data_IF_660559438363
#
_entry.id   IF_660559438363
#
_cell.length_a   1.000
_cell.length_b   1.000
_cell.length_c   1.000
_cell.angle_alpha   90.00
_cell.angle_beta   90.00
_cell.angle_gamma   90.00
#
_symmetry.space_group_name_H-M   'P 1'
#
loop_
_entity.id
_entity.type
_entity.pdbx_description
1 polymer ?
#
# COMPACT_ATOMS: atom_id res chain seq x y z
N UNK A 1 -65.44 41.22 11.38
CA UNK A 1 -64.53 42.26 11.66
C UNK A 1 -63.85 42.00 12.59
N UNK A 2 -62.46 40.86 12.98
CA UNK A 2 -61.47 40.51 12.14
C UNK A 2 -60.99 41.98 12.21
N UNK A 3 -59.56 42.20 12.28
CA UNK A 3 -58.36 41.42 11.85
C UNK A 3 -57.22 41.22 13.27
N UNK A 4 -57.46 39.29 12.63
CA UNK A 4 -56.40 38.89 13.44
C UNK A 4 -54.85 39.01 12.91
N UNK A 5 -53.99 39.91 13.46
CA UNK A 5 -52.46 40.39 12.83
C UNK A 5 -52.04 39.06 12.74
N UNK A 6 -52.31 38.87 11.24
CA UNK A 6 -51.24 37.10 10.29
C UNK A 6 -49.27 37.92 10.84
N UNK A 7 -49.27 37.27 11.54
CA UNK A 7 -47.54 37.01 11.66
C UNK A 7 -47.27 36.13 10.26
N UNK A 8 -46.52 36.82 9.56
CA UNK A 8 -46.17 36.33 8.46
C UNK A 8 -44.43 35.36 8.72
N UNK A 9 -44.73 34.10 8.84
CA UNK A 9 -43.66 33.19 8.83
C UNK A 9 -42.67 33.62 7.44
N UNK A 10 -41.41 34.68 7.67
CA UNK A 10 -40.62 34.46 7.02
C UNK A 10 -40.30 33.53 6.25
N UNK A 11 -39.64 33.78 5.33
CA UNK A 11 -38.97 32.34 4.29
C UNK A 11 -38.00 31.84 5.36
N UNK A 12 -37.66 30.07 5.88
CA UNK A 12 -37.07 29.85 6.34
C UNK A 12 -36.18 29.59 5.55
N UNK A 13 -34.88 30.29 5.22
CA UNK A 13 -34.14 29.88 3.88
C UNK A 13 -33.06 30.94 4.77
N UNK A 14 -31.96 30.47 5.31
CA UNK A 14 -30.33 31.09 5.77
C UNK A 14 -29.62 30.88 4.24
N UNK A 15 -28.80 31.88 4.24
CA UNK A 15 -27.97 32.15 3.18
C UNK A 15 -27.03 30.50 2.73
N UNK A 16 -27.52 30.03 1.81
CA UNK A 16 -26.75 28.56 1.44
C UNK A 16 -25.24 29.07 1.86
N UNK A 17 -24.80 28.22 2.58
CA UNK A 17 -23.38 28.48 3.48
C UNK A 17 -22.66 27.05 2.51
N UNK A 18 -21.43 28.07 1.41
CA UNK A 18 -20.68 27.17 1.04
C UNK A 18 -19.64 26.82 1.68
N UNK A 19 -19.48 24.89 1.75
CA UNK A 19 -18.40 24.49 2.81
C UNK A 19 -17.47 24.84 2.55
N UNK A 20 -16.41 24.87 3.77
CA UNK A 20 -15.01 24.75 4.29
C UNK A 20 -14.85 23.96 4.00
N UNK A 21 -14.05 22.55 3.20
CA UNK A 21 -14.01 21.33 2.73
C UNK A 21 -13.01 20.96 3.92
N UNK A 22 -12.21 21.74 4.01
CA UNK A 22 -10.76 21.64 4.97
C UNK A 22 -11.19 21.18 6.52
N UNK A 23 -12.27 21.38 6.91
CA UNK A 23 -13.19 21.26 8.41
C UNK A 23 -13.56 19.74 8.32
N UNK A 24 -13.25 18.88 7.23
CA UNK A 24 -13.65 17.98 7.05
C UNK A 24 -12.15 16.47 7.46
N UNK A 25 -11.89 15.90 8.69
CA UNK A 25 -10.76 15.58 8.41
C UNK A 25 -10.94 14.34 8.64
N UNK A 26 -10.32 13.64 7.93
CA UNK A 26 -10.21 11.86 7.78
C UNK A 26 -11.82 11.45 6.99
N UNK A 27 -11.43 9.82 7.63
CA UNK A 27 -13.02 9.51 6.57
C UNK A 27 -14.20 9.98 7.68
N UNK A 28 -15.03 10.03 6.50
CA UNK A 28 -16.44 10.14 6.76
C UNK A 28 -16.99 9.33 6.39
N UNK A 29 -18.29 9.25 7.17
CA UNK A 29 -19.88 8.52 6.88
C UNK A 29 -20.42 9.46 5.95
N UNK A 30 -20.96 9.11 5.12
CA UNK A 30 -22.68 9.99 4.60
C UNK A 30 -23.58 8.78 4.34
N UNK A 31 -24.65 9.52 5.40
CA UNK A 31 -25.91 8.90 5.37
C UNK A 31 -27.05 10.30 5.11
N UNK A 32 -28.00 9.57 4.71
CA UNK A 32 -29.41 10.15 4.15
C UNK A 32 -29.87 10.47 5.99
N UNK A 33 -31.16 11.11 5.85
CA UNK A 33 -31.88 11.51 7.10
C UNK A 33 -32.61 10.30 7.74
N UNK A 34 -32.80 8.97 6.43
CA UNK A 34 -33.27 7.63 7.56
C UNK A 34 -32.41 6.93 7.87
N UNK A 35 -30.81 6.87 8.24
CA UNK A 35 -29.96 5.93 8.49
C UNK A 35 -29.27 5.34 7.72
N UNK A 36 -29.45 5.20 6.44
CA UNK A 36 -29.24 4.61 5.48
C UNK A 36 -27.66 5.13 5.16
N UNK A 37 -26.94 4.14 4.61
CA UNK A 37 -25.22 5.01 4.95
C UNK A 37 -24.74 4.59 3.11
N UNK A 38 -24.27 5.83 2.77
CA UNK A 38 -23.32 5.45 1.46
C UNK A 38 -22.31 4.42 1.43
N UNK A 39 -22.79 3.53 0.94
CA UNK A 39 -21.78 2.39 0.52
C UNK A 39 -21.33 2.23 -1.39
N UNK A 40 -20.33 1.09 -1.59
CA UNK A 40 -19.94 0.90 -2.74
C UNK A 40 -20.72 -0.63 -2.91
N UNK A 41 -21.42 -1.11 -4.27
CA UNK A 41 -21.91 -2.16 -4.41
C UNK A 41 -20.57 -3.07 -5.42
N UNK A 42 -20.60 -4.33 -5.67
CA UNK A 42 -19.62 -4.97 -6.57
C UNK A 42 -20.01 -4.55 -7.94
N UNK A 43 -20.78 -3.52 -8.01
CA UNK A 43 -20.83 -3.35 -9.60
C UNK A 43 -19.94 -1.79 -9.50
N UNK A 44 -19.24 -1.50 -8.56
CA UNK A 44 -18.74 -0.33 -8.21
C UNK A 44 -20.07 1.25 -8.67
N UNK A 45 -20.88 1.09 -7.94
CA UNK A 45 -22.16 1.82 -8.13
C UNK A 45 -22.19 2.21 -6.43
N UNK A 46 -22.65 3.88 -6.29
CA UNK A 46 -23.21 4.27 -5.02
C UNK A 46 -24.23 3.44 -4.83
N UNK A 47 -24.57 3.04 -3.67
CA UNK A 47 -26.06 2.37 -2.93
C UNK A 47 -25.75 2.97 -1.73
N UNK A 48 -27.21 2.76 -0.95
CA UNK A 48 -27.24 2.58 0.44
C UNK A 48 -27.67 1.48 1.24
N UNK A 49 -26.62 1.56 2.31
CA UNK A 49 -26.43 0.24 2.75
C UNK A 49 -26.76 0.14 4.17
N UNK A 50 -27.31 -1.01 4.87
CA UNK A 50 -27.11 -0.77 6.93
C UNK A 50 -25.55 -0.39 6.98
N UNK A 51 -25.78 0.62 8.10
CA UNK A 51 -24.13 1.12 8.39
C UNK A 51 -23.95 -0.02 9.16
N UNK A 52 -22.47 -0.83 8.65
CA UNK A 52 -21.52 -1.48 9.13
C UNK A 52 -19.79 -1.31 9.78
N UNK A 53 -20.07 0.53 9.11
CA UNK A 53 -18.40 0.78 9.48
C UNK A 53 -17.10 0.28 8.90
N UNK A 54 -17.79 -0.34 7.74
CA UNK A 54 -16.87 -0.93 7.13
C UNK A 54 -15.95 0.07 6.17
N UNK A 55 -15.20 -0.10 4.98
CA UNK A 55 -14.55 0.79 4.41
C UNK A 55 -15.19 0.70 3.17
N UNK A 56 -16.13 -0.23 2.53
CA UNK A 56 -16.96 0.48 1.59
C UNK A 56 -17.80 1.65 1.86
N UNK A 57 -18.05 1.40 3.28
CA UNK A 57 -18.76 3.25 3.62
C UNK A 57 -18.38 4.60 3.99
N UNK A 58 -17.12 4.58 4.21
CA UNK A 58 -16.12 5.44 4.21
C UNK A 58 -15.35 5.95 3.00
N UNK A 59 -15.37 7.22 2.75
CA UNK A 59 -15.50 8.60 2.32
C UNK A 59 -14.43 9.67 2.48
N UNK A 60 -13.59 10.09 1.73
CA UNK A 60 -12.55 10.59 2.29
C UNK A 60 -13.54 12.13 1.31
N UNK A 61 -13.25 13.09 1.95
CA UNK A 61 -13.57 14.57 1.53
C UNK A 61 -12.40 15.41 0.93
N UNK A 62 -12.07 15.21 -0.57
CA UNK A 62 -11.12 16.11 -0.99
C UNK A 62 -11.08 17.24 -1.39
N UNK A 63 -10.99 18.33 -0.54
CA UNK A 63 -10.93 20.19 -1.24
C UNK A 63 -10.37 19.78 -3.00
N UNK A 64 -11.23 20.73 -3.51
CA UNK A 64 -11.24 21.07 -5.02
C UNK A 64 -10.07 21.78 -5.21
N UNK A 65 -8.58 21.20 -5.41
CA UNK A 65 -7.82 22.11 -5.54
C UNK A 65 -7.54 23.58 -6.20
N UNK A 66 -9.05 23.99 -6.95
CA UNK A 66 -8.74 25.30 -7.59
C UNK A 66 -9.84 26.52 -6.41
N UNK A 67 -10.18 25.61 -5.14
CA UNK A 67 -10.32 26.33 -4.11
C UNK A 67 -11.96 26.76 -4.32
N UNK A 68 -12.47 26.57 -5.41
CA UNK A 68 -14.53 26.83 -5.79
C UNK A 68 -15.09 25.99 -4.90
N UNK A 69 -14.77 25.69 -3.51
CA UNK A 69 -15.82 25.25 -2.89
C UNK A 69 -16.59 23.76 -2.72
N UNK A 70 -15.75 22.93 -4.26
CA UNK A 70 -16.02 22.09 -4.86
C UNK A 70 -15.70 20.71 -3.83
N UNK A 71 -15.76 19.35 -3.45
CA UNK A 71 -15.47 18.55 -2.95
C UNK A 71 -15.48 17.07 -3.92
N UNK A 72 -13.85 16.17 -3.85
CA UNK A 72 -14.24 15.16 -4.36
C UNK A 72 -14.21 14.15 -3.31
N UNK A 73 -15.20 12.96 -3.63
CA UNK A 73 -15.68 11.83 -2.31
C UNK A 73 -15.08 10.70 -2.79
N UNK A 74 -13.39 10.28 -2.36
CA UNK A 74 -13.18 8.86 -2.30
C UNK A 74 -13.02 8.04 -1.32
N UNK A 75 -13.79 7.27 -2.49
CA UNK A 75 -13.86 5.49 -1.58
C UNK A 75 -12.70 4.83 -0.60
N UNK A 76 -12.96 4.73 0.46
CA UNK A 76 -11.61 3.93 1.00
C UNK A 76 -11.33 2.63 1.26
N UNK A 77 -12.78 2.18 0.16
CA UNK A 77 -12.54 0.81 -0.07
C UNK A 77 -11.41 0.27 -0.94
N UNK A 78 -11.53 1.05 -2.08
CA UNK A 78 -10.79 0.62 -3.68
C UNK A 78 -9.82 2.36 -4.22
N UNK A 79 -10.27 3.55 -3.03
CA UNK A 79 -9.92 4.61 -3.72
C UNK A 79 -10.56 5.45 -4.74
N UNK A 80 -11.34 4.60 -5.83
CA UNK A 80 -11.86 5.34 -6.64
C UNK A 80 -13.21 6.81 -6.08
N UNK A 81 -13.40 7.88 -6.71
CA UNK A 81 -14.41 8.72 -6.77
C UNK A 81 -15.90 8.48 -7.32
N UNK A 82 -16.98 8.89 -6.13
CA UNK A 82 -18.42 9.23 -6.35
C UNK A 82 -17.76 9.77 -7.46
N UNK A 83 -18.39 9.26 -8.58
CA UNK A 83 -18.84 9.85 -9.91
C UNK A 83 -20.52 9.92 -10.43
N UNK A 84 -20.41 10.41 -11.58
CA UNK A 84 -21.84 10.36 -12.22
C UNK A 84 -21.54 9.82 -14.02
N UNK A 85 -22.36 9.17 -13.76
CA UNK A 85 -22.67 8.07 -15.44
C UNK A 85 -24.44 8.58 -15.73
N UNK A 86 -24.61 9.42 -16.49
CA UNK A 86 -26.20 9.71 -16.71
C UNK A 86 -26.77 10.09 -15.89
N UNK A 87 -27.78 9.55 -15.02
CA UNK A 87 -28.67 9.98 -13.95
C UNK A 87 -28.53 9.06 -12.62
N UNK A 88 -27.21 8.49 -12.96
CA UNK A 88 -26.89 7.71 -11.78
C UNK A 88 -25.48 7.81 -11.18
N UNK A 89 -25.26 7.42 -9.91
CA UNK A 89 -23.83 7.54 -9.29
C UNK A 89 -23.44 6.69 -9.28
N UNK A 90 -22.19 6.61 -9.96
CA UNK A 90 -20.84 5.25 -9.80
C UNK A 90 -19.42 6.19 -9.33
N UNK A 91 -18.47 4.70 -9.10
CA UNK A 91 -17.43 5.09 -8.91
C UNK A 91 -16.63 5.07 -10.10
N UNK A 92 -15.63 5.97 -10.22
CA UNK A 92 -14.43 6.13 -11.58
C UNK A 92 -12.86 6.74 -10.71
N UNK A 93 -12.03 6.42 -11.54
CA UNK A 93 -10.75 6.81 -11.20
C UNK A 93 -10.41 7.79 -10.93
N UNK A 94 -11.13 8.92 -12.02
CA UNK A 94 -10.62 10.26 -11.59
C UNK A 94 -11.97 10.71 -10.90
N UNK A 95 -11.50 12.21 -10.59
CA UNK A 95 -12.01 13.30 -9.39
C UNK A 95 -13.01 13.57 -10.17
N UNK A 96 -14.12 13.03 -9.47
CA UNK A 96 -15.64 14.61 -9.95
C UNK A 96 -16.28 15.02 -8.45
N UNK A 97 -15.76 16.43 -8.89
CA UNK A 97 -15.83 17.45 -8.30
C UNK A 97 -17.65 18.11 -7.69
N UNK A 98 -18.23 17.84 -6.86
CA UNK A 98 -19.47 17.48 -6.26
C UNK A 98 -19.50 18.83 -5.72
N UNK A 99 -20.38 19.82 -5.65
CA UNK A 99 -20.57 20.80 -5.18
C UNK A 99 -21.43 20.19 -3.97
N UNK A 100 -20.62 21.04 -2.27
CA UNK A 100 -21.10 20.66 -1.50
C UNK A 100 -21.44 21.78 -0.77
N UNK A 101 -22.84 21.53 -0.06
CA UNK A 101 -23.73 22.93 0.68
C UNK A 101 -23.90 22.54 1.86
N UNK A 102 -24.18 23.03 2.75
CA UNK A 102 -24.50 22.80 4.08
C UNK A 102 -26.21 24.02 3.89
N UNK A 103 -26.64 22.83 4.52
CA UNK A 103 -28.52 23.71 3.94
C UNK A 103 -29.14 23.20 5.44
N UNK A 104 -28.64 23.01 6.65
CA UNK A 104 -28.87 22.85 7.88
C UNK A 104 -27.49 22.48 8.19
N UNK A 105 -27.66 22.84 10.09
CA UNK A 105 -26.37 22.02 10.80
C UNK A 105 -26.02 21.12 10.57
N UNK A 106 -24.84 20.42 9.44
CA UNK A 106 -24.35 19.43 9.29
C UNK A 106 -25.33 18.25 8.71
N UNK A 107 -26.33 19.18 7.90
CA UNK A 107 -26.84 18.41 7.01
C UNK A 107 -26.28 19.13 5.66
N UNK A 108 -26.08 18.67 4.63
CA UNK A 108 -25.54 18.83 3.74
C UNK A 108 -26.06 18.40 2.06
N UNK A 109 -25.98 18.66 1.47
CA UNK A 109 -26.50 18.58 -0.51
C UNK A 109 -25.24 18.43 -1.37
N UNK A 110 -24.61 17.29 -1.95
CA UNK A 110 -24.46 17.25 -3.04
C UNK A 110 -25.17 17.54 -4.47
N UNK A 111 -24.40 18.26 -5.39
CA UNK A 111 -25.07 18.71 -6.73
C UNK A 111 -24.12 19.02 -7.62
N UNK A 112 -24.26 18.49 -8.87
CA UNK A 112 -23.68 18.89 -10.08
C UNK A 112 -23.24 20.33 -10.28
N UNK A 113 -24.61 21.10 -10.58
CA UNK A 113 -23.98 22.58 -10.59
C UNK A 113 -24.40 23.13 -9.32
N UNK A 114 -23.88 24.61 -9.27
CA UNK A 114 -23.92 25.23 -8.74
C UNK A 114 -25.44 26.13 -8.37
N UNK A 115 -26.24 25.95 -9.39
CA UNK A 115 -27.89 26.41 -9.28
C UNK A 115 -28.31 24.83 -8.69
N UNK A 116 -27.82 24.02 -7.81
CA UNK A 116 -28.31 23.23 -7.56
C UNK A 116 -29.32 22.50 -8.23
N UNK A 117 -30.19 22.19 -9.73
CA UNK A 117 -31.12 21.73 -10.10
C UNK A 117 -30.90 20.06 -10.45
N UNK A 118 -29.76 19.97 -10.05
CA UNK A 118 -28.88 18.14 -10.25
C UNK A 118 -28.59 17.77 -8.92
N UNK A 119 -29.16 17.19 -7.90
CA UNK A 119 -28.48 16.86 -7.12
C UNK A 119 -28.38 15.51 -6.61
N UNK A 120 -27.51 14.54 -5.97
CA UNK A 120 -27.51 13.40 -5.68
C UNK A 120 -28.47 13.04 -4.54
N UNK A 121 -29.33 11.95 -4.72
CA UNK A 121 -29.94 11.08 -3.92
C UNK A 121 -29.70 9.93 -3.54
N UNK A 122 -29.59 10.09 -1.77
CA UNK A 122 -29.32 8.69 -1.57
C UNK A 122 -30.33 7.74 -1.27
N UNK A 123 -31.08 6.87 -1.72
CA UNK A 123 -32.36 6.65 -1.38
C UNK A 123 -32.72 5.58 -0.19
N UNK A 124 -33.83 5.45 0.63
CA UNK A 124 -34.25 5.38 1.35
C UNK A 124 -34.06 3.75 1.76
N UNK A 125 -34.62 3.23 0.13
CA UNK A 125 -34.29 1.55 0.16
C UNK A 125 -33.17 1.33 -0.23
N UNK A 126 -32.34 0.30 0.59
CA UNK A 126 -31.36 -0.53 0.92
C UNK A 126 -30.82 -1.48 -0.68
N UNK A 127 -29.71 -1.04 -1.37
CA UNK A 127 -29.58 -1.74 -2.47
C UNK A 127 -29.69 -0.57 -3.73
N UNK A 128 -30.67 -0.03 -3.45
CA UNK A 128 -31.04 0.50 -4.49
C UNK A 128 -29.56 1.50 -5.41
N UNK A 129 -30.13 1.96 -6.58
CA UNK A 129 -28.51 2.92 -6.94
C UNK A 129 -28.91 4.50 -6.41
N UNK A 130 -27.96 5.18 -6.04
CA UNK A 130 -27.88 6.73 -5.99
C UNK A 130 -27.97 7.29 -7.55
N UNK A 131 -28.75 8.50 -7.54
CA UNK A 131 -29.27 8.25 -8.57
C UNK A 131 -29.29 10.71 -8.57
N UNK A 132 -28.90 10.86 -9.84
CA UNK A 132 -29.04 12.19 -9.82
C UNK A 132 -30.61 12.52 -9.87
N UNK A 133 -31.34 13.55 -9.64
CA UNK A 133 -32.70 14.08 -9.49
C UNK A 133 -32.27 15.24 -9.85
N UNK A 134 -33.52 15.77 -10.49
CA UNK A 134 -33.96 17.13 -11.10
C UNK A 134 -34.86 17.34 -10.35
N UNK A 135 -34.46 18.67 -9.24
CA UNK A 135 -35.14 18.91 -8.38
C UNK A 135 -35.76 20.80 -8.24
N UNK A 136 -36.88 20.61 -8.88
CA UNK A 136 -36.68 22.85 -8.61
C UNK A 136 -37.27 22.89 -7.11
N UNK A 137 -36.84 23.25 -6.52
CA UNK A 137 -37.08 23.68 -5.01
C UNK A 137 -37.56 22.67 -3.88
N UNK A 138 -37.07 23.08 -2.70
CA UNK A 138 -37.70 22.50 -1.60
C UNK A 138 -37.77 20.74 -1.19
N UNK A 139 -37.52 19.89 -2.10
CA UNK A 139 -37.80 18.59 -1.63
C UNK A 139 -36.93 18.15 -0.60
N UNK A 140 -37.35 17.20 0.64
CA UNK A 140 -35.82 16.85 1.74
C UNK A 140 -35.19 15.70 0.83
N UNK A 141 -35.66 14.95 -0.27
CA UNK A 141 -34.63 13.65 -0.43
C UNK A 141 -33.42 13.50 -1.30
N UNK A 142 -32.84 15.06 -0.99
CA UNK A 142 -31.57 15.40 -0.93
C UNK A 142 -30.59 15.21 -0.15
N UNK A 143 -30.64 15.01 0.94
CA UNK A 143 -30.54 16.15 2.72
C UNK A 143 -29.66 14.86 2.66
N UNK A 144 -28.21 14.63 2.92
CA UNK A 144 -27.33 14.22 3.28
C UNK A 144 -26.32 14.66 4.88
N UNK A 145 -26.54 13.59 5.48
CA UNK A 145 -25.32 14.00 6.77
C UNK A 145 -24.17 12.93 6.67
N UNK A 146 -23.17 14.51 6.64
CA UNK A 146 -21.49 14.14 6.66
C UNK A 146 -20.88 13.67 7.68
N UNK A 147 -21.38 12.40 8.74
CA UNK A 147 -20.73 11.86 10.32
C UNK A 147 -19.68 12.15 10.44
N UNK A 148 -18.85 13.27 10.80
CA UNK A 148 -17.72 13.53 11.22
C UNK A 148 -17.64 12.54 12.14
N UNK A 149 -16.15 11.76 11.97
CA UNK A 149 -15.43 10.61 12.77
C UNK A 149 -15.34 11.30 14.46
N UNK A 150 -15.97 11.98 15.02
CA UNK A 150 -15.94 12.95 16.25
C UNK A 150 -17.44 11.77 17.43
N UNK A 151 -18.12 11.68 16.86
CA UNK A 151 -19.20 10.54 18.01
C UNK A 151 -18.20 9.53 18.44
N UNK A 152 -18.66 9.58 19.88
CA UNK A 152 -17.46 8.82 20.96
C UNK A 152 -17.75 7.38 20.42
N UNK A 153 -19.12 6.95 19.96
CA UNK A 153 -19.47 5.13 19.72
C UNK A 153 -18.23 5.09 18.16
N UNK A 154 -18.28 6.06 17.34
CA UNK A 154 -17.72 5.97 16.07
C UNK A 154 -15.87 5.68 16.79
N UNK A 155 -15.87 6.48 17.51
CA UNK A 155 -14.19 6.03 18.30
C UNK A 155 -13.79 5.05 18.28
N UNK A 156 -14.48 4.46 18.82
CA UNK A 156 -14.34 2.94 19.34
C UNK A 156 -14.12 1.71 18.17
N UNK A 157 -15.15 2.09 17.07
CA UNK A 157 -15.10 1.39 16.14
C UNK A 157 -13.69 1.82 15.21
N UNK A 158 -13.37 2.50 15.34
CA UNK A 158 -12.18 3.37 14.55
C UNK A 158 -10.86 2.87 15.31
N UNK A 159 -10.90 2.93 16.60
CA UNK A 159 -9.66 1.91 17.23
C UNK A 159 -9.83 0.92 17.31
N UNK A 160 -10.97 -0.16 16.88
CA UNK A 160 -10.47 -1.25 16.69
C UNK A 160 -10.76 -2.08 15.02
N UNK A 161 -11.06 -0.98 14.48
CA UNK A 161 -10.82 -0.87 12.80
C UNK A 161 -9.45 -0.88 11.92
N UNK A 162 -8.99 -2.28 11.61
CA UNK A 162 -7.32 -1.97 11.04
C UNK A 162 -7.04 -0.19 9.97
N UNK A 163 -6.82 0.05 9.79
CA UNK A 163 -6.57 1.65 8.78
C UNK A 163 -6.65 0.82 7.22
N UNK A 164 -6.58 1.91 6.28
CA UNK A 164 -6.81 1.31 5.06
C UNK A 164 -5.60 1.43 4.49
N UNK A 165 -5.48 0.48 2.61
CA UNK A 165 -4.14 0.23 2.47
C UNK A 165 -4.26 1.06 1.03
N UNK A 166 -5.06 2.62 1.24
CA UNK A 166 -4.94 3.77 0.90
C UNK A 166 -4.83 4.93 2.15
N UNK A 167 -4.83 4.90 3.31
CA UNK A 167 -4.62 5.92 4.09
C UNK A 167 -3.51 6.73 4.13
N UNK A 168 -2.92 6.67 3.31
CA UNK A 168 -2.01 7.67 2.86
C UNK A 168 -1.36 7.47 1.54
N UNK A 169 -2.01 8.18 0.76
CA UNK A 169 -1.81 8.15 -0.78
C UNK A 169 -0.88 8.40 -1.60
N UNK A 170 0.09 9.45 -0.35
CA UNK A 170 0.89 10.13 -0.73
C UNK A 170 2.58 9.49 -0.65
N UNK A 171 2.69 8.61 0.37
CA UNK A 171 2.92 7.75 0.81
C UNK A 171 3.54 6.66 -0.01
N UNK A 172 4.90 5.86 -0.11
CA UNK A 172 4.78 5.48 -1.17
C UNK A 172 4.85 4.21 -0.65
N UNK A 173 5.18 3.58 0.79
CA UNK A 173 5.01 2.56 1.64
C UNK A 173 4.74 3.16 3.37
N UNK A 174 3.66 2.54 3.89
CA UNK A 174 3.81 2.53 5.44
C UNK A 174 2.89 1.71 5.78
N UNK A 175 2.61 1.22 7.25
CA UNK A 175 2.66 0.15 8.10
C UNK A 175 1.03 0.64 8.97
N UNK A 176 0.19 -0.37 8.66
CA UNK A 176 -1.03 -0.47 9.66
C UNK A 176 -1.13 -1.64 10.75
N UNK A 177 -2.00 -1.58 11.22
CA UNK A 177 -2.12 -2.68 12.44
C UNK A 177 -2.76 -4.06 11.40
N UNK A 178 -2.21 -5.46 12.32
CA UNK A 178 -1.78 -6.57 11.68
C UNK A 178 -1.95 -7.75 12.87
N UNK A 179 -2.58 -8.25 12.07
CA UNK A 179 -2.58 -9.98 13.24
C UNK A 179 -1.40 -10.35 14.15
N UNK A 180 -1.52 -10.36 15.52
CA UNK A 180 -0.98 -10.77 16.25
C UNK A 180 0.00 -12.28 15.75
N UNK A 181 1.40 -11.93 16.13
CA UNK A 181 1.96 -12.89 16.10
C UNK A 181 2.48 -12.93 14.36
N UNK A 182 2.24 -11.90 13.31
CA UNK A 182 2.16 -12.30 11.90
C UNK A 182 2.97 -11.11 11.59
N UNK A 183 3.77 -11.19 10.81
CA UNK A 183 4.22 -10.29 9.26
C UNK A 183 3.29 -10.48 8.07
N UNK A 184 2.84 -9.27 7.71
CA UNK A 184 1.99 -9.19 6.25
C UNK A 184 2.21 -7.97 5.69
N UNK A 185 2.60 -8.59 4.53
CA UNK A 185 3.18 -7.51 3.61
C UNK A 185 2.03 -7.84 2.65
N UNK A 186 1.44 -6.31 1.80
CA UNK A 186 0.27 -6.31 0.78
C UNK A 186 0.47 -5.62 -0.29
N UNK A 187 0.19 -5.87 -1.63
CA UNK A 187 0.84 -5.41 -2.78
C UNK A 187 -0.45 -4.58 -3.04
N UNK A 188 -0.20 -2.88 -3.20
CA UNK A 188 -1.43 -1.92 -4.18
C UNK A 188 -0.86 -2.07 -5.21
N UNK A 189 0.05 -1.90 -5.76
CA UNK A 189 0.86 -1.40 -7.27
C UNK A 189 -0.24 -2.48 -8.36
N UNK A 190 -0.33 -1.85 -9.30
CA UNK A 190 -0.77 -2.29 -10.27
C UNK A 190 -0.33 -3.40 -11.04
N UNK A 191 0.86 -3.86 -10.42
CA UNK A 191 2.27 -5.05 -10.67
C UNK A 191 2.13 -5.94 -10.36
N UNK A 192 2.62 -7.12 -10.63
CA UNK A 192 3.04 -8.28 -9.39
C UNK A 192 3.98 -7.82 -8.71
N UNK A 193 4.58 -8.03 -7.44
CA UNK A 193 5.25 -8.26 -6.63
C UNK A 193 5.54 -9.54 -6.19
N UNK A 194 6.87 -9.40 -5.94
CA UNK A 194 7.72 -10.68 -5.39
C UNK A 194 8.63 -10.44 -3.91
N UNK A 195 7.69 -11.17 -2.87
CA UNK A 195 8.53 -11.13 -1.46
C UNK A 195 9.18 -12.27 -0.74
N UNK A 196 10.18 -11.69 -0.11
CA UNK A 196 10.39 -12.65 0.71
C UNK A 196 11.04 -12.62 1.87
N UNK A 197 10.49 -12.57 2.58
CA UNK A 197 10.58 -12.74 4.81
C UNK A 197 11.62 -13.19 4.83
N UNK A 198 13.31 -13.16 5.37
CA UNK A 198 13.76 -13.42 6.26
C UNK A 198 13.25 -14.54 7.85
N UNK A 199 13.91 -15.89 7.46
CA UNK A 199 13.46 -17.01 7.92
C UNK A 199 14.28 -17.85 8.29
N UNK A 200 14.30 -18.47 9.62
CA UNK A 200 15.48 -19.79 10.15
C UNK A 200 15.08 -20.57 9.62
N UNK A 201 13.98 -21.18 8.54
CA UNK A 201 13.68 -22.39 8.53
C UNK A 201 13.54 -22.66 6.66
N UNK A 202 14.72 -22.82 6.22
CA UNK A 202 14.82 -23.77 5.59
C UNK A 202 14.69 -23.75 3.40
N UNK A 203 13.71 -22.93 3.19
CA UNK A 203 13.39 -22.74 1.89
C UNK A 203 12.80 -21.29 1.24
N UNK A 204 14.08 -20.87 0.35
CA UNK A 204 14.04 -19.84 -0.60
C UNK A 204 12.89 -19.22 -1.22
N UNK A 205 11.37 -19.47 -0.54
CA UNK A 205 10.12 -19.34 -1.12
C UNK A 205 9.85 -17.57 -1.59
N UNK A 206 10.11 -17.57 -2.43
CA UNK A 206 9.92 -15.69 -2.92
C UNK A 206 7.89 -16.08 -2.99
N UNK A 207 7.06 -15.48 -2.68
CA UNK A 207 6.33 -15.56 -2.74
C UNK A 207 5.65 -14.53 -3.71
N UNK A 208 4.93 -14.46 -4.75
CA UNK A 208 4.29 -13.63 -5.61
C UNK A 208 3.03 -13.01 -5.22
N UNK A 209 3.43 -11.76 -5.09
CA UNK A 209 2.07 -10.89 -4.46
C UNK A 209 1.63 -10.15 -5.63
N UNK A 210 0.38 -10.71 -6.61
CA UNK A 210 -0.57 -10.26 -7.06
C UNK A 210 -0.84 -8.47 -6.78
N UNK A 211 -1.71 -7.83 -7.72
CA UNK A 211 -2.17 -6.57 -6.88
C UNK A 211 -3.15 -7.06 -6.32
N UNK A 212 -3.41 -6.56 -5.06
CA UNK A 212 -4.49 -6.65 -4.04
C UNK A 212 -4.29 -7.43 -3.38
N UNK A 213 -3.23 -8.38 -3.06
CA UNK A 213 -3.02 -9.14 -2.47
C UNK A 213 -1.98 -8.91 -1.28
N UNK A 214 -2.61 -10.07 -0.07
CA UNK A 214 -1.72 -9.88 0.79
C UNK A 214 -0.60 -11.33 0.97
N UNK A 215 0.29 -11.63 1.53
CA UNK A 215 1.37 -11.87 1.88
C UNK A 215 1.24 -12.13 3.57
N UNK A 216 1.43 -13.52 3.97
CA UNK A 216 1.66 -13.58 5.55
C UNK A 216 2.70 -14.55 6.02
N UNK A 217 3.35 -14.32 7.02
CA UNK A 217 4.56 -14.90 7.61
C UNK A 217 3.94 -14.96 9.22
N UNK A 218 3.83 -15.93 9.68
CA UNK A 218 3.66 -16.39 11.45
C UNK A 218 5.26 -16.53 11.82
N UNK A 219 5.38 -15.17 12.71
CA UNK A 219 6.99 -14.36 13.09
C UNK A 219 6.75 -14.49 14.41
N UNK A 220 8.22 -14.70 15.24
CA UNK A 220 8.56 -14.34 16.64
C UNK A 220 8.88 -12.60 16.86
N UNK A 221 9.09 -12.01 15.79
CA UNK A 221 10.09 -11.07 16.19
C UNK A 221 9.69 -10.06 14.89
N UNK A 222 10.21 -9.17 14.91
CA UNK A 222 10.25 -8.27 13.34
C UNK A 222 11.44 -8.78 12.36
N UNK A 223 11.28 -8.59 11.35
CA UNK A 223 12.52 -9.61 10.55
C UNK A 223 12.82 -8.64 9.15
N UNK A 224 13.12 -9.02 8.03
CA UNK A 224 13.73 -8.30 6.72
C UNK A 224 13.23 -8.60 5.71
N UNK A 225 12.24 -7.64 4.87
CA UNK A 225 11.56 -8.66 3.79
C UNK A 225 12.42 -7.70 2.60
N UNK A 226 12.37 -8.85 1.59
CA UNK A 226 12.75 -7.86 0.07
C UNK A 226 11.75 -7.93 -0.48
N UNK A 227 11.33 -7.24 -1.49
CA UNK A 227 10.33 -6.68 -2.38
C UNK A 227 10.93 -6.19 -4.17
N UNK A 228 10.29 -6.97 -5.30
CA UNK A 228 11.12 -7.28 -6.20
C UNK A 228 10.06 -6.89 -6.95
N UNK A 229 9.94 -5.87 -8.45
CA UNK A 229 8.94 -5.41 -9.01
C UNK A 229 8.95 -6.64 -10.12
N UNK A 230 8.04 -7.49 -10.89
CA UNK A 230 8.21 -8.20 -11.89
C UNK A 230 8.78 -7.69 -13.13
N UNK A 231 9.59 -8.08 -13.43
CA UNK A 231 10.29 -7.49 -14.89
C UNK A 231 10.88 -8.98 -15.83
N UNK A 232 10.81 -8.88 -17.19
CA UNK A 232 11.60 -10.07 -17.77
C UNK A 232 13.01 -9.13 -18.45
N UNK A 233 13.34 -10.61 -18.28
CA UNK A 233 15.25 -10.14 -17.69
C UNK A 233 15.26 -9.93 -16.64
N UNK A 234 16.78 -10.26 -16.10
CA UNK A 234 17.08 -9.69 -14.49
C UNK A 234 17.56 -7.97 -14.87
N UNK A 235 16.59 -7.47 -14.79
CA UNK A 235 17.22 -6.11 -14.51
C UNK A 235 16.85 -5.74 -12.79
N UNK A 236 18.12 -5.82 -12.66
CA UNK A 236 18.55 -5.33 -11.04
C UNK A 236 18.61 -4.74 -10.21
N UNK A 237 17.48 -3.63 -10.80
CA UNK A 237 17.15 -2.44 -10.50
C UNK A 237 15.40 -2.20 -9.60
N UNK A 238 15.01 -3.55 -9.25
CA UNK A 238 13.69 -3.29 -8.99
C UNK A 238 13.43 -3.78 -7.46
N UNK A 239 14.44 -3.81 -6.64
CA UNK A 239 14.48 -4.65 -5.45
C UNK A 239 14.84 -3.69 -4.16
N UNK A 240 13.93 -3.50 -3.08
CA UNK A 240 13.83 -2.99 -2.19
C UNK A 240 13.63 -3.85 -0.94
N UNK A 241 14.89 -3.15 0.19
CA UNK A 241 14.45 -3.98 1.86
C UNK A 241 13.28 -3.37 2.36
N UNK A 242 12.96 -3.54 2.97
CA UNK A 242 11.62 -2.99 4.37
C UNK A 242 12.07 -3.55 5.53
N UNK A 243 11.71 -2.93 6.25
CA UNK A 243 11.18 -3.94 7.94
C UNK A 243 9.69 -4.19 7.68
N UNK A 244 9.80 -5.65 8.05
CA UNK A 244 8.91 -6.05 8.24
C UNK A 244 8.14 -6.45 9.78
N UNK A 245 7.63 -5.26 9.99
CA UNK A 245 7.23 -5.58 11.29
C UNK A 245 6.34 -6.05 11.93
N UNK A 246 6.40 -7.02 13.29
CA UNK A 246 5.75 -8.16 13.56
C UNK A 246 4.36 -7.48 14.10
N UNK A 247 3.18 -7.90 13.92
CA UNK A 247 1.89 -7.35 14.29
C UNK A 247 1.49 -5.83 13.78
N UNK A 248 1.85 -6.17 12.47
CA UNK A 248 1.72 -4.76 11.06
C UNK A 248 1.45 -5.48 10.02
N UNK A 249 0.91 -4.45 8.89
CA UNK A 249 0.90 -5.12 7.92
C UNK A 249 1.54 -3.96 6.89
N UNK A 250 2.59 -4.24 6.38
CA UNK A 250 3.71 -3.34 4.96
C UNK A 250 2.95 -3.56 4.07
N UNK A 251 2.18 -1.93 4.01
CA UNK A 251 1.76 -1.77 2.40
C UNK A 251 1.93 -1.20 1.14
N UNK A 252 2.62 -1.38 0.27
CA UNK A 252 3.63 -1.05 -0.64
C UNK A 252 2.67 -0.47 -2.11
N UNK A 253 2.56 0.56 -1.80
CA UNK A 253 1.90 1.48 -2.86
C UNK A 253 2.36 2.09 -4.11
N UNK A 254 3.81 2.54 -4.05
CA UNK A 254 4.89 2.43 -5.09
C UNK A 254 6.13 2.45 -4.66
N UNK A 255 7.05 1.57 -5.49
CA UNK A 255 8.47 1.20 -4.85
C UNK A 255 8.89 2.70 -5.09
N UNK A 256 9.54 3.28 -3.79
CA UNK A 256 10.49 4.10 -3.74
C UNK A 256 11.32 4.60 -5.46
N UNK A 257 11.19 5.70 -5.70
CA UNK A 257 11.63 5.88 -6.91
C UNK A 257 13.04 5.79 -7.23
N UNK A 258 13.42 4.65 -8.08
CA UNK A 258 14.62 4.41 -8.35
C UNK A 258 16.08 4.58 -7.50
N UNK A 259 16.76 3.42 -7.35
CA UNK A 259 18.40 3.35 -6.94
C UNK A 259 18.85 3.60 -8.27
N UNK A 260 19.26 5.03 -8.51
CA UNK A 260 20.10 4.30 -10.17
C UNK A 260 21.13 3.52 -9.79
N UNK A 261 20.93 2.32 -10.62
CA UNK A 261 22.14 1.20 -10.86
C UNK A 261 23.24 1.62 -10.62
N UNK A 262 23.98 1.27 -9.62
CA UNK A 262 25.25 1.96 -9.32
C UNK A 262 26.10 1.23 -10.25
N UNK A 263 26.23 -0.27 -10.55
CA UNK A 263 26.76 -1.26 -11.08
C UNK A 263 26.87 -2.24 -10.12
N UNK A 264 27.71 -3.00 -10.04
CA UNK A 264 28.22 -4.25 -9.04
C UNK A 264 29.01 -3.04 -8.30
N UNK A 265 28.70 -2.98 -6.51
CA UNK A 265 29.11 -2.18 -5.94
C UNK A 265 30.42 -3.31 -4.77
N UNK A 266 31.69 -2.92 -5.08
CA UNK A 266 32.61 -3.54 -4.49
C UNK A 266 32.65 -3.00 -2.96
N UNK A 267 32.73 -4.27 -2.44
CA UNK A 267 33.07 -4.18 -1.18
C UNK A 267 34.14 -4.00 -0.76
N UNK A 268 35.24 -3.06 -0.29
CA UNK A 268 36.89 -2.96 0.32
C UNK A 268 37.05 -4.14 1.10
N UNK A 269 38.61 -4.91 1.05
CA UNK A 269 38.76 -6.22 1.92
C UNK A 269 39.10 -5.55 3.25
N UNK A 270 38.81 -4.42 3.57
CA UNK A 270 38.95 -3.72 5.12
C UNK A 270 37.79 -4.31 5.73
N UNK A 271 36.72 -3.85 5.03
CA UNK A 271 35.14 -4.11 5.43
C UNK A 271 34.50 -5.30 5.16
N UNK A 272 35.47 -6.39 4.65
CA UNK A 272 35.17 -8.10 4.26
C UNK A 272 35.32 -8.72 5.98
N UNK A 273 34.41 -9.52 5.76
CA UNK A 273 35.18 -10.19 7.03
C UNK A 273 35.38 -11.75 6.76
N UNK A 274 36.88 -12.12 6.71
CA UNK A 274 37.36 -13.20 6.90
C UNK A 274 38.02 -14.19 8.06
N UNK A 275 37.65 -15.59 8.02
CA UNK A 275 37.85 -16.52 8.86
C UNK A 275 38.49 -17.60 7.95
N UNK A 276 39.68 -17.85 9.22
CA UNK A 276 40.51 -19.05 8.40
C UNK A 276 39.82 -20.55 8.26
N UNK A 277 40.55 -20.70 6.52
CA UNK A 277 40.05 -22.32 6.56
C UNK A 277 40.91 -23.35 7.39
N UNK A 278 39.76 -24.68 7.61
CA UNK A 278 40.48 -26.04 8.12
C UNK A 278 42.12 -26.05 7.23
N UNK A 279 43.16 -26.72 7.81
CA UNK A 279 44.14 -26.90 7.65
C UNK A 279 44.61 -27.54 5.95
N UNK A 280 43.63 -28.56 5.94
CA UNK A 280 43.68 -29.26 4.84
C UNK A 280 43.01 -27.95 3.17
N UNK A 281 42.36 -26.92 3.40
CA UNK A 281 42.03 -26.27 2.45
C UNK A 281 42.60 -25.24 2.11
N UNK A 282 43.99 -24.68 2.63
CA UNK A 282 44.71 -24.03 2.08
C UNK A 282 44.32 -23.05 0.70
N UNK A 283 44.09 -24.18 0.08
CA UNK A 283 43.83 -23.67 -1.78
C UNK A 283 42.79 -23.69 -2.06
N UNK A 284 42.18 -23.34 -0.98
CA UNK A 284 40.65 -23.32 -1.45
C UNK A 284 40.20 -21.83 -1.07
N UNK A 285 38.70 -21.28 -1.67
CA UNK A 285 38.34 -19.63 -1.48
C UNK A 285 36.97 -20.45 -0.59
N UNK A 286 36.81 -20.06 0.42
CA UNK A 286 35.35 -20.19 1.39
C UNK A 286 34.10 -18.79 1.17
N UNK A 287 33.00 -19.22 0.77
CA UNK A 287 31.79 -18.80 1.40
C UNK A 287 31.00 -18.60 2.52
N UNK A 288 30.45 -18.08 3.63
CA UNK A 288 29.48 -18.24 4.46
C UNK A 288 28.80 -17.43 4.35
N UNK A 289 27.22 -18.06 4.48
CA UNK A 289 26.20 -17.35 4.61
C UNK A 289 25.82 -17.01 6.06
N UNK A 290 26.11 -15.77 6.86
CA UNK A 290 25.97 -15.34 8.22
C UNK A 290 24.37 -15.08 8.01
N UNK A 291 23.45 -14.75 6.87
CA UNK A 291 22.61 -14.10 6.84
C UNK A 291 21.22 -14.79 6.96
N UNK A 292 20.17 -14.42 7.05
CA UNK A 292 18.76 -15.46 7.59
C UNK A 292 18.24 -15.52 6.49
N UNK A 293 18.56 -15.74 5.28
CA UNK A 293 18.12 -16.01 4.04
C UNK A 293 18.96 -16.37 2.76
N UNK A 294 18.63 -17.19 2.15
CA UNK A 294 19.16 -17.63 1.00
C UNK A 294 20.43 -16.91 -0.03
N UNK A 295 22.07 -16.65 -0.05
CA UNK A 295 22.50 -15.68 -1.21
C UNK A 295 22.71 -16.98 -2.18
N UNK A 296 22.64 -15.95 -3.46
CA UNK A 296 23.11 -16.67 -4.68
C UNK A 296 24.92 -15.98 -4.66
N UNK A 297 25.69 -17.06 -4.98
CA UNK A 297 26.98 -17.13 -5.35
C UNK A 297 27.29 -17.28 -6.77
N UNK A 298 28.16 -15.81 -7.34
CA UNK A 298 28.76 -16.15 -8.27
C UNK A 298 30.28 -15.98 -8.19
N UNK A 299 31.39 -17.01 -8.92
CA UNK A 299 32.55 -16.62 -9.02
C UNK A 299 32.48 -16.27 -10.72
N UNK A 300 33.50 -14.78 -10.58
CA UNK A 300 34.10 -14.59 -11.44
C UNK A 300 35.80 -15.22 -11.78
N UNK A 301 36.20 -16.21 -12.33
CA UNK A 301 37.19 -16.33 -12.16
C UNK A 301 38.04 -15.89 -13.84
N UNK A 302 39.25 -15.10 -13.44
CA UNK A 302 40.22 -14.80 -14.27
C UNK A 302 40.73 -16.05 -14.92
N UNK A 303 40.71 -17.15 -14.73
CA UNK A 303 41.63 -18.32 -15.22
C UNK A 303 40.91 -18.50 -16.36
N UNK A 304 40.51 -18.94 -17.42
CA UNK A 304 40.29 -19.64 -18.40
C UNK A 304 41.56 -20.71 -18.92
N UNK A 305 40.85 -21.93 -17.84
CA UNK A 305 41.73 -23.24 -17.87
C UNK A 305 40.84 -23.92 -18.05
N UNK A 306 40.70 -25.15 -18.74
CA UNK A 306 40.23 -26.42 -18.64
C UNK A 306 40.35 -27.17 -17.63
N UNK A 307 39.58 -27.76 -16.60
CA UNK A 307 39.28 -28.83 -16.06
C UNK A 307 38.07 -29.31 -15.82
N UNK A 308 36.95 -29.91 -16.23
CA UNK A 308 36.11 -30.60 -15.93
C UNK A 308 35.42 -30.92 -14.69
N UNK A 309 35.71 -30.48 -13.65
CA UNK A 309 35.36 -30.39 -12.06
C UNK A 309 35.32 -29.06 -11.37
N UNK A 310 36.36 -28.17 -11.69
CA UNK A 310 36.41 -26.98 -11.49
C UNK A 310 35.51 -25.61 -11.34
N UNK A 311 34.63 -26.07 -10.06
CA UNK A 311 32.98 -25.17 -10.32
C UNK A 311 33.15 -23.44 -10.46
N UNK A 312 32.69 -22.95 -11.66
CA UNK A 312 32.33 -22.06 -12.49
C UNK A 312 30.76 -22.50 -11.90
N UNK A 313 30.81 -22.55 -10.86
CA UNK A 313 29.16 -22.81 -10.48
C UNK A 313 28.42 -21.48 -10.17
N UNK A 314 27.56 -20.87 -10.45
CA UNK A 314 26.39 -20.18 -9.38
C UNK A 314 26.27 -21.42 -8.58
N UNK A 315 26.32 -20.63 -7.24
CA UNK A 315 25.50 -21.65 -6.09
C UNK A 315 24.26 -20.85 -5.38
N UNK A 316 23.51 -21.66 -4.80
CA UNK A 316 22.28 -21.31 -3.71
C UNK A 316 22.99 -21.67 -2.55
N UNK A 317 23.26 -20.59 -1.42
CA UNK A 317 23.89 -20.76 0.24
C UNK A 317 22.84 -20.27 0.97
N UNK A 318 22.11 -21.38 1.43
CA UNK A 318 21.28 -21.73 2.32
C UNK A 318 21.90 -20.62 4.01
N UNK A 319 21.28 -19.86 4.70
CA UNK A 319 21.70 -19.63 5.78
C UNK A 319 22.21 -20.68 6.74
N UNK A 320 23.36 -20.15 7.18
CA UNK A 320 24.49 -20.92 7.90
C UNK A 320 25.38 -22.08 7.33
N UNK A 321 24.53 -22.03 6.16
CA UNK A 321 25.86 -23.03 5.21
C UNK A 321 27.23 -22.06 4.85
N UNK A 322 28.22 -23.12 3.84
CA UNK A 322 29.21 -22.68 4.09
C UNK A 322 29.61 -23.27 2.32
N UNK A 323 29.81 -22.94 1.48
CA UNK A 323 30.58 -23.40 -0.05
C UNK A 323 32.18 -22.93 0.15
N UNK A 324 32.73 -24.34 -1.12
CA UNK A 324 34.08 -24.17 -0.93
C UNK A 324 34.62 -24.70 -2.25
N UNK A 325 35.76 -23.77 -2.92
CA UNK A 325 36.08 -24.63 -3.93
C UNK A 325 37.63 -24.22 -4.22
N UNK A 326 38.11 -24.61 -4.85
CA UNK A 326 39.74 -25.02 -4.86
C UNK A 326 40.45 -23.92 -6.18
N UNK A 327 41.25 -22.93 -5.31
CA UNK A 327 41.84 -21.70 -6.15
C UNK A 327 43.28 -21.55 -5.52
N UNK A 328 43.85 -21.09 -7.04
CA UNK A 328 45.27 -20.85 -6.72
C UNK A 328 45.66 -19.44 -6.16
N UNK A 329 44.83 -18.64 -6.62
CA UNK A 329 44.19 -17.12 -6.81
C UNK A 329 43.38 -16.88 -6.19
N UNK A 330 43.19 -15.25 -5.50
CA UNK A 330 42.38 -14.54 -5.03
C UNK A 330 40.91 -14.29 -6.43
N UNK A 331 39.87 -14.44 -6.43
CA UNK A 331 38.84 -13.99 -7.38
C UNK A 331 38.01 -13.43 -6.94
N UNK A 332 36.77 -12.55 -7.93
CA UNK A 332 36.42 -11.57 -7.35
C UNK A 332 34.74 -12.68 -7.01
N UNK A 333 34.14 -12.62 -6.26
CA UNK A 333 32.94 -13.51 -5.71
C UNK A 333 31.76 -12.07 -5.46
N UNK A 334 30.46 -12.53 -6.44
CA UNK A 334 30.14 -12.18 -6.44
C UNK A 334 28.70 -12.80 -5.30
N UNK A 335 28.54 -11.57 -4.57
CA UNK A 335 26.82 -12.11 -3.77
C UNK A 335 25.77 -11.55 -3.80
N UNK A 336 24.93 -11.70 -4.11
CA UNK A 336 23.22 -11.75 -4.44
C UNK A 336 22.22 -12.54 -3.60
N UNK A 337 21.02 -11.65 -3.23
CA UNK A 337 19.99 -12.39 -2.36
C UNK A 337 19.66 -13.29 -3.28
N UNK A 338 19.14 -14.15 -2.08
CA UNK A 338 18.21 -15.77 -3.03
C UNK A 338 16.90 -15.88 -3.58
N UNK A 339 16.12 -14.44 -3.41
CA UNK A 339 14.60 -14.61 -3.43
C UNK A 339 14.44 -13.22 -4.06
N UNK A 340 15.67 -12.34 -4.24
CA UNK A 340 15.23 -11.33 -5.41
C UNK A 340 16.39 -10.89 -6.14
N UNK A 341 16.05 -9.96 -6.74
CA UNK A 341 17.44 -9.12 -7.94
C UNK A 341 18.09 -8.02 -6.74
N UNK A 342 18.74 -8.28 -5.84
CA UNK A 342 19.35 -7.47 -5.09
C UNK A 342 20.55 -6.63 -5.94
N UNK A 343 20.97 -5.72 -5.34
CA UNK A 343 22.33 -5.05 -5.68
C UNK A 343 23.43 -6.03 -5.64
N UNK A 344 23.89 -6.63 -6.18
CA UNK A 344 25.10 -7.59 -5.99
C UNK A 344 26.19 -7.26 -5.56
N UNK A 345 27.01 -8.10 -4.85
CA UNK A 345 28.07 -7.15 -3.64
C UNK A 345 29.26 -7.94 -4.54
N UNK A 346 30.28 -7.65 -4.53
CA UNK A 346 31.68 -8.05 -5.37
C UNK A 346 32.54 -7.85 -4.12
N UNK A 347 32.88 -9.37 -3.72
CA UNK A 347 33.95 -9.64 -2.80
C UNK A 347 35.51 -10.11 -3.11
N UNK A 348 36.39 -9.88 -2.63
CA UNK A 348 37.65 -10.56 -2.38
C UNK A 348 37.36 -11.71 -1.83
N UNK A 349 37.65 -13.22 -2.87
CA UNK A 349 38.20 -14.76 -2.62
C UNK A 349 39.36 -14.31 -2.53
N UNK A 350 39.55 -15.19 -1.15
CA UNK A 350 41.30 -15.53 -0.66
C UNK A 350 41.45 -17.49 -0.76
N UNK A 351 42.27 -17.36 -0.94
CA UNK A 351 42.59 -18.85 -0.88
C UNK A 351 42.84 -18.70 0.39
N UNK A 352 42.46 -19.79 1.24
CA UNK A 352 42.68 -20.05 2.87
C UNK A 352 41.97 -19.80 3.68
N UNK A 353 41.17 -18.83 2.80
CA UNK A 353 39.67 -17.90 3.64
C UNK A 353 38.67 -18.20 3.86
N UNK A 354 37.51 -18.36 4.42
CA UNK A 354 35.98 -18.44 3.99
C UNK A 354 35.67 -16.85 4.46
N UNK A 355 35.27 -16.39 3.23
CA UNK A 355 34.41 -14.87 3.20
C UNK A 355 32.91 -15.15 3.94
N UNK A 356 33.00 -14.22 5.25
CA UNK A 356 31.54 -14.27 5.98
C UNK A 356 31.09 -13.08 5.34
N UNK A 357 29.58 -13.51 5.22
CA UNK A 357 28.68 -12.90 4.32
C UNK A 357 27.66 -12.44 5.72
N UNK A 358 28.03 -11.34 6.50
CA UNK A 358 27.05 -10.83 7.08
C UNK A 358 26.39 -9.69 6.86
N UNK A 359 26.43 -9.03 5.83
CA UNK A 359 25.25 -7.84 5.31
C UNK A 359 25.65 -7.92 4.00
N UNK A 360 24.73 -7.37 3.80
CA UNK A 360 24.63 -6.91 1.73
C UNK A 360 24.10 -5.33 1.60
N UNK A 361 24.03 -4.70 3.38
CA UNK A 361 23.82 -3.29 3.07
C UNK A 361 24.55 -1.96 1.95
#
# INVERSE_FOLDING_TARGET
MEDKATVDPGPVGGPNRRVDASRFCGPQFISNLEGAVLGISEKNRGIPQKFTGGRAQQWLIHADPEGLGRVALASMDDGRYLSKDGDICVTERDPFYWNLQEVDHNIYTLSVTQDERIRAELPKILGSIMSLVYNPIDNYDGRLLILEAIVPESREILSTGAIGPYAYPEEAIYYTVGSPGQVIITNHMETDVYVSVSGETGEPVQFKGCPGVSLSWSREKDEVAHVSLAGGLPDLNNTQTFTAYRDKILHIQKMPSEPVWQGIMSVPEQESRYSPQDSDKEGFIGVQNNLKFHIYVFVLSSVLGGDTDIWTGRCTLKPSNKASWRRTKSEIVFVSVGSSPGVPRAFIGRPGFILQIDSLQ
#
